data_IF_202429186681
#
_entry.id   IF_202429186681
#
_cell.length_a   1.000
_cell.length_b   1.000
_cell.length_c   1.000
_cell.angle_alpha   90.00
_cell.angle_beta   90.00
_cell.angle_gamma   90.00
#
_symmetry.space_group_name_H-M   'P 1'
#
loop_
_entity.id
_entity.type
_entity.pdbx_description
1 polymer ?
#
# COMPACT_ATOMS: atom_id res chain seq x y z
N UNK A 1 2.61 -15.52 -6.86
CA UNK A 1 1.45 -15.17 -5.81
C UNK A 1 1.30 -13.89 -6.38
N UNK A 2 -0.20 -13.39 -6.77
CA UNK A 2 -0.76 -12.08 -7.25
C UNK A 2 -1.43 -11.87 -6.07
N UNK A 3 -1.44 -11.03 -5.35
CA UNK A 3 -2.27 -9.84 -4.35
C UNK A 3 -3.56 -9.30 -4.94
N UNK A 4 -4.63 -9.86 -4.08
CA UNK A 4 -6.09 -9.02 -4.85
C UNK A 4 -6.03 -8.13 -4.39
N UNK A 5 -6.65 -6.78 -5.02
CA UNK A 5 -7.10 -5.41 -4.98
C UNK A 5 -6.98 -4.66 -3.43
N UNK A 6 -7.79 -5.93 -2.86
CA UNK A 6 -8.28 -5.58 -1.62
C UNK A 6 -7.31 -5.23 -0.48
N UNK A 7 -6.34 -6.13 -0.78
CA UNK A 7 -5.42 -6.95 0.26
C UNK A 7 -4.08 -5.41 0.18
N UNK A 8 -4.17 -5.00 -0.87
CA UNK A 8 -3.23 -4.23 -1.63
C UNK A 8 -3.32 -2.82 -1.07
N UNK A 9 -4.81 -2.58 -1.12
CA UNK A 9 -5.69 -1.21 -0.80
C UNK A 9 -5.75 -0.72 0.90
N UNK A 10 -6.02 -2.46 1.20
CA UNK A 10 -5.37 -2.26 2.61
C UNK A 10 -4.22 -2.02 3.46
N UNK A 11 -2.97 -2.86 2.98
CA UNK A 11 -2.13 -2.46 3.26
C UNK A 11 -1.15 -1.30 3.28
N UNK A 12 -1.35 -0.58 1.85
CA UNK A 12 -1.35 0.61 1.72
C UNK A 12 -2.18 1.24 2.93
N UNK A 13 -3.22 1.13 3.59
CA UNK A 13 -4.04 2.44 3.87
C UNK A 13 -3.43 2.11 5.36
N UNK A 14 -3.32 1.20 5.84
CA UNK A 14 -2.95 0.60 7.29
C UNK A 14 -1.61 1.35 6.95
N UNK A 15 -0.69 1.87 6.14
CA UNK A 15 0.72 2.17 6.39
C UNK A 15 0.34 3.79 6.14
N UNK A 16 -0.26 4.24 5.46
CA UNK A 16 -0.54 5.72 5.37
C UNK A 16 -1.38 6.45 6.52
N UNK A 17 -1.82 5.31 7.18
CA UNK A 17 -2.88 6.37 8.45
C UNK A 17 -1.73 6.10 9.82
N UNK A 18 -0.45 5.24 9.37
CA UNK A 18 0.49 5.20 10.58
C UNK A 18 -0.02 4.24 10.92
N UNK A 19 -0.91 3.32 10.92
CA UNK A 19 -1.47 1.98 11.68
C UNK A 19 -0.52 0.99 12.04
N UNK A 20 0.06 0.66 11.50
CA UNK A 20 1.25 -0.41 11.27
C UNK A 20 2.50 0.10 10.37
N UNK A 21 3.59 -0.34 11.07
CA UNK A 21 4.67 -0.71 10.05
C UNK A 21 4.80 -1.27 8.71
N UNK A 22 5.85 -1.02 8.13
CA UNK A 22 5.83 -1.85 6.73
C UNK A 22 6.22 -3.31 7.26
N UNK A 23 6.95 -3.44 8.11
CA UNK A 23 7.14 -5.02 8.70
C UNK A 23 6.22 -5.61 9.54
N UNK A 24 5.22 -4.94 9.97
CA UNK A 24 3.81 -5.36 10.63
C UNK A 24 2.98 -5.89 9.43
N UNK A 25 2.54 -4.62 8.39
CA UNK A 25 2.07 -5.00 7.23
C UNK A 25 2.29 -6.34 6.38
N UNK A 26 3.46 -6.89 6.16
CA UNK A 26 4.25 -7.70 5.38
C UNK A 26 3.42 -9.22 6.85
N UNK A 27 3.90 -9.48 7.91
CA UNK A 27 2.96 -10.49 8.81
C UNK A 27 1.84 -10.56 8.70
N UNK A 28 0.99 -9.63 8.84
CA UNK A 28 -0.24 -9.56 8.71
C UNK A 28 -0.71 -9.44 7.64
N UNK A 29 -0.39 -9.15 6.48
CA UNK A 29 -1.29 -9.54 5.23
C UNK A 29 0.03 -10.36 3.98
N UNK A 30 0.67 -11.48 4.69
CA UNK A 30 1.67 -12.43 3.99
C UNK A 30 2.40 -11.80 3.20
N UNK A 31 2.68 -10.66 3.32
CA UNK A 31 3.78 -9.82 2.05
C UNK A 31 5.16 -10.31 2.09
N UNK A 32 5.72 -11.71 1.15
CA UNK A 32 6.82 -11.78 1.42
C UNK A 32 8.09 -10.38 1.10
N UNK A 33 7.91 -9.43 0.58
CA UNK A 33 8.88 -8.76 0.19
C UNK A 33 8.63 -7.07 0.88
N UNK A 34 9.33 -6.07 1.43
CA UNK A 34 9.31 -4.80 1.40
C UNK A 34 9.47 -3.58 0.19
N UNK A 35 9.51 -4.39 -0.96
CA UNK A 35 10.03 -3.88 -2.19
C UNK A 35 8.24 -3.84 -3.14
N UNK A 36 7.53 -4.77 -2.34
CA UNK A 36 6.23 -4.75 -3.29
C UNK A 36 5.62 -3.80 -1.93
N UNK A 37 5.71 -3.83 -0.95
CA UNK A 37 4.77 -2.71 -0.53
C UNK A 37 5.28 -2.05 -0.84
N UNK A 38 5.99 -1.33 -0.63
CA UNK A 38 6.73 0.13 -1.28
C UNK A 38 6.28 0.69 -2.89
N UNK A 39 6.38 -0.76 -3.34
CA UNK A 39 5.66 -0.21 -5.39
C UNK A 39 4.09 0.10 -4.58
N UNK A 40 3.67 -0.82 -4.07
CA UNK A 40 2.48 -0.28 -3.74
C UNK A 40 1.58 1.01 -3.21
N UNK A 41 2.18 1.27 -2.37
CA UNK A 41 2.56 3.16 -2.23
C UNK A 41 3.16 3.84 -2.72
N UNK A 42 3.82 3.66 -3.35
CA UNK A 42 4.30 4.52 -4.89
C UNK A 42 2.98 4.79 -5.62
N UNK A 43 2.40 3.05 -5.93
CA UNK A 43 1.12 3.31 -6.97
C UNK A 43 0.12 4.01 -6.64
N UNK A 44 -0.24 4.25 -5.06
CA UNK A 44 -0.95 5.18 -4.60
C UNK A 44 -1.40 6.24 -5.15
N UNK A 45 0.19 6.90 -3.77
CA UNK A 45 0.39 8.45 -4.25
C UNK A 45 0.35 8.81 -5.35
N UNK A 46 0.74 8.20 -6.14
CA UNK A 46 0.78 8.68 -7.60
C UNK A 46 -0.88 8.84 -7.84
N UNK A 47 -1.75 8.12 -7.83
CA UNK A 47 -3.35 8.37 -8.22
C UNK A 47 -3.78 9.12 -7.87
N UNK A 48 -3.47 9.95 -6.07
CA UNK A 48 -4.20 10.80 -5.28
C UNK A 48 -3.20 12.25 -5.62
N UNK A 49 -2.01 11.84 -6.14
CA UNK A 49 -1.27 13.38 -7.32
C UNK A 49 -2.28 13.32 -8.38
N UNK A 50 -2.98 12.73 -9.33
CA UNK A 50 -3.48 12.61 -10.46
C UNK A 50 -5.46 12.70 -9.87
N UNK A 51 -5.29 13.11 -8.95
CA UNK A 51 -6.65 13.35 -8.14
C UNK A 51 -7.28 14.82 -8.12
N UNK A 52 -5.80 15.74 -7.59
CA UNK A 52 -5.95 16.33 -7.08
C UNK A 52 -5.70 17.48 -8.40
N UNK A 53 -5.25 17.24 -9.85
CA UNK A 53 -4.93 17.88 -10.63
C UNK A 53 -6.31 18.28 -11.60
N UNK A 54 -7.73 17.92 -10.82
CA UNK A 54 -8.78 17.95 -11.90
C UNK A 54 -10.11 18.92 -11.05
N UNK A 55 -9.82 19.38 -9.56
CA UNK A 55 -10.17 20.52 -8.95
C UNK A 55 -10.21 22.08 -9.64
#
# INVERSE_FOLDING_TARGET
MKYDKHTKEAAVRDIMEGRLLIGEVMVKYGVLSQATIKKWMRASIAKEKMNESCE
#
